data_IF_279591261531
#
_entry.id   IF_279591261531
#
_cell.length_a   1.000
_cell.length_b   1.000
_cell.length_c   1.000
_cell.angle_alpha   90.00
_cell.angle_beta   90.00
_cell.angle_gamma   90.00
#
_symmetry.space_group_name_H-M   'P 1'
#
loop_
_entity.id
_entity.type
_entity.pdbx_description
1 polymer ?
#
# COMPACT_ATOMS: atom_id res chain seq x y z
N UNK A 1 -6.07 16.51 52.56
CA UNK A 1 -6.33 15.07 51.61
C UNK A 1 -6.90 15.30 49.84
N UNK A 2 -7.87 16.56 50.00
CA UNK A 2 -8.49 16.88 48.86
C UNK A 2 -8.05 17.75 47.65
N UNK A 3 -6.62 18.54 47.97
CA UNK A 3 -5.95 19.29 47.41
C UNK A 3 -4.98 18.61 46.15
N UNK A 4 -4.61 17.13 46.62
CA UNK A 4 -3.81 16.38 45.00
C UNK A 4 -4.74 15.73 44.29
N UNK A 5 -6.12 15.68 44.61
CA UNK A 5 -7.14 15.14 43.46
C UNK A 5 -7.08 16.13 42.01
N UNK A 6 -7.64 17.12 42.28
CA UNK A 6 -7.40 18.25 40.80
C UNK A 6 -6.32 17.93 40.09
N UNK A 7 -4.56 17.93 40.66
CA UNK A 7 -3.54 17.79 40.61
C UNK A 7 -3.35 16.45 39.40
N UNK A 8 -3.96 15.52 39.38
CA UNK A 8 -4.06 14.12 39.61
C UNK A 8 -4.73 13.90 38.51
N UNK A 9 -5.93 14.64 38.38
CA UNK A 9 -7.19 14.90 37.13
C UNK A 9 -6.28 15.98 36.28
N UNK A 10 -5.77 16.63 36.62
CA UNK A 10 -4.65 17.57 35.47
C UNK A 10 -3.76 16.98 34.66
N UNK A 11 -3.35 16.15 35.31
CA UNK A 11 -2.00 15.21 35.10
C UNK A 11 -2.91 13.83 34.07
N UNK A 12 -3.74 13.60 34.44
CA UNK A 12 -4.62 12.27 33.71
C UNK A 12 -4.90 12.91 32.16
N UNK A 13 -5.76 14.33 32.20
CA UNK A 13 -5.90 14.75 30.98
C UNK A 13 -4.64 15.32 29.85
N UNK A 14 -3.77 15.43 30.64
CA UNK A 14 -2.31 15.53 29.30
C UNK A 14 -1.74 14.50 28.94
N UNK A 15 -1.80 13.21 29.86
CA UNK A 15 -1.46 12.04 29.60
C UNK A 15 -2.48 11.03 28.39
N UNK A 16 -3.76 11.37 28.78
CA UNK A 16 -4.51 10.81 27.89
C UNK A 16 -4.50 10.55 26.62
N UNK A 17 -4.19 11.81 25.65
CA UNK A 17 -3.79 12.07 24.66
C UNK A 17 -2.54 11.26 24.00
N UNK A 18 -1.53 11.46 24.99
CA UNK A 18 -0.32 10.93 24.32
C UNK A 18 -0.41 9.32 24.25
N UNK A 19 -1.10 8.71 25.53
CA UNK A 19 -1.46 7.11 25.17
C UNK A 19 -2.19 6.87 24.06
N UNK A 20 -2.95 7.98 23.55
CA UNK A 20 -4.39 7.68 22.22
C UNK A 20 -3.53 7.99 21.04
N UNK A 21 -2.43 8.40 21.20
CA UNK A 21 -1.72 8.32 19.57
C UNK A 21 -1.55 6.98 18.92
N UNK A 22 -3.15 6.86 18.46
CA UNK A 22 -3.36 5.60 17.47
C UNK A 22 -2.44 6.08 16.47
N UNK A 23 -1.62 5.09 16.29
CA UNK A 23 -0.53 4.59 14.60
C UNK A 23 -1.88 4.26 13.77
N UNK A 24 -2.66 5.51 13.38
CA UNK A 24 -3.21 4.97 12.03
C UNK A 24 -2.68 4.82 11.03
N UNK A 25 -2.27 3.78 10.64
CA UNK A 25 -1.36 3.33 9.55
C UNK A 25 -2.72 3.09 8.29
N UNK A 26 -2.33 4.61 7.70
CA UNK A 26 -2.80 4.43 6.43
C UNK A 26 -3.03 3.69 5.39
N UNK A 27 -3.47 2.34 5.76
CA UNK A 27 -3.57 1.10 4.80
C UNK A 27 -4.33 1.38 3.29
N UNK A 28 -5.29 2.66 3.16
CA UNK A 28 -5.74 2.97 2.41
C UNK A 28 -5.03 3.99 1.31
N UNK A 29 -3.84 4.45 1.79
CA UNK A 29 -2.99 5.87 1.20
C UNK A 29 -2.06 5.07 0.51
N UNK A 30 -1.52 3.89 1.19
CA UNK A 30 -0.31 2.74 0.90
C UNK A 30 -0.83 1.93 -0.77
N UNK A 31 -1.81 1.66 -0.68
CA UNK A 31 -2.87 0.70 -1.36
C UNK A 31 -2.84 1.71 -2.70
N UNK A 32 -3.35 2.71 -2.53
CA UNK A 32 -3.01 3.59 -3.91
C UNK A 32 -2.39 4.34 -4.77
N UNK A 33 -0.79 4.20 -3.82
CA UNK A 33 0.84 4.29 -3.85
C UNK A 33 0.90 3.32 -4.80
N UNK A 34 0.96 1.42 -4.03
CA UNK A 34 1.33 0.59 -4.66
C UNK A 34 0.57 0.29 -6.02
N UNK A 35 -0.95 0.81 -6.10
CA UNK A 35 -1.14 0.84 -7.71
C UNK A 35 -0.49 1.92 -8.92
N UNK A 36 -0.75 2.93 -8.63
CA UNK A 36 -0.05 3.80 -9.25
C UNK A 36 1.46 3.64 -9.99
N UNK A 37 2.43 2.87 -8.58
CA UNK A 37 4.01 1.96 -9.07
C UNK A 37 3.65 1.16 -10.06
N UNK A 38 2.24 0.40 -9.95
CA UNK A 38 2.23 -0.77 -11.04
C UNK A 38 1.70 -0.90 -11.96
N UNK A 39 0.80 0.31 -12.34
CA UNK A 39 0.36 0.43 -13.32
C UNK A 39 1.46 1.33 -14.17
N UNK A 40 2.20 2.43 -13.67
CA UNK A 40 3.56 3.02 -14.65
C UNK A 40 4.38 1.57 -14.56
N UNK A 41 4.49 0.67 -13.57
CA UNK A 41 5.03 -0.58 -14.55
C UNK A 41 4.85 -1.02 -15.72
N UNK A 42 3.33 -1.38 -15.83
CA UNK A 42 2.84 -2.14 -16.76
C UNK A 42 2.85 -0.81 -18.00
N UNK A 43 3.33 0.20 -18.27
CA UNK A 43 2.65 0.91 -19.01
C UNK A 43 4.69 1.00 -19.89
N UNK A 44 5.51 1.28 -19.00
CA UNK A 44 7.19 0.66 -19.34
C UNK A 44 7.34 -0.52 -20.16
N UNK A 45 6.57 -1.56 -19.47
CA UNK A 45 7.59 -3.35 -20.14
C UNK A 45 6.45 -3.56 -20.92
N UNK A 46 5.24 -3.03 -21.19
CA UNK A 46 4.01 -3.50 -22.47
C UNK A 46 3.88 -2.07 -23.08
N UNK A 47 4.71 -2.30 -24.76
CA UNK A 47 4.63 -1.66 -25.43
C UNK A 47 3.23 -1.78 -26.33
N UNK A 48 2.56 -3.25 -25.97
CA UNK A 48 0.77 -3.06 -26.60
C UNK A 48 0.30 -3.85 -25.57
N UNK A 49 0.12 -2.91 -24.00
CA UNK A 49 -0.65 -3.25 -23.18
C UNK A 49 -1.63 -4.58 -23.38
N UNK A 50 -2.48 -4.20 -24.58
CA UNK A 50 -3.80 -4.87 -24.53
C UNK A 50 -4.19 -6.02 -24.46
N UNK A 51 -3.13 -6.80 -25.01
CA UNK A 51 -2.54 -8.13 -25.63
C UNK A 51 -2.30 -9.24 -24.42
N UNK A 52 -1.66 -8.81 -23.66
CA UNK A 52 -0.86 -9.47 -22.34
C UNK A 52 -1.52 -9.35 -21.15
N UNK A 53 -1.47 -10.53 -20.53
CA UNK A 53 -2.19 -11.07 -19.16
C UNK A 53 -1.72 -9.54 -17.97
N UNK A 54 -1.13 -9.08 -18.51
CA UNK A 54 -0.97 -7.70 -17.40
C UNK A 54 -2.10 -6.45 -18.18
N UNK A 55 -2.17 -6.69 -19.35
CA UNK A 55 -2.56 -5.90 -19.86
C UNK A 55 -4.73 -5.67 -19.68
N UNK A 56 -4.39 -7.16 -19.41
CA UNK A 56 -6.33 -7.51 -19.55
C UNK A 56 -6.41 -7.96 -17.83
N UNK A 57 -5.60 -7.81 -16.93
CA UNK A 57 -5.55 -7.85 -15.51
C UNK A 57 -5.77 -7.04 -14.52
N UNK A 58 -4.81 -6.21 -14.75
CA UNK A 58 -4.10 -4.94 -14.01
C UNK A 58 -5.00 -3.76 -14.76
N UNK A 59 -6.03 -3.41 -13.68
CA UNK A 59 -6.67 -2.45 -13.89
C UNK A 59 -7.52 -1.92 -12.50
N UNK A 60 -7.49 -0.39 -12.81
CA UNK A 60 -8.39 0.09 -11.82
C UNK A 60 -9.50 -0.32 -10.79
N UNK A 61 -10.38 -1.13 -11.67
CA UNK A 61 -11.73 -1.69 -11.44
C UNK A 61 -11.56 -2.62 -9.96
N UNK A 62 -10.15 -3.05 -9.84
CA UNK A 62 -10.07 -4.21 -9.32
C UNK A 62 -8.90 -4.18 -8.14
N UNK A 63 -9.08 -4.29 -6.70
CA UNK A 63 -7.96 -4.13 -5.80
C UNK A 63 -6.71 -5.07 -6.12
N UNK A 64 -5.51 -3.84 -5.91
CA UNK A 64 -4.33 -4.32 -6.61
C UNK A 64 -3.86 -5.76 -5.74
N UNK A 65 -4.39 -6.12 -4.55
CA UNK A 65 -3.93 -7.49 -4.32
C UNK A 65 -5.07 -9.06 -5.41
N UNK A 66 -5.95 -8.39 -6.07
CA UNK A 66 -6.67 -9.23 -6.73
C UNK A 66 -5.91 -9.74 -8.15
N UNK A 67 -4.59 -8.60 -8.40
CA UNK A 67 -3.94 -9.01 -9.71
C UNK A 67 -3.11 -9.96 -9.85
N UNK A 68 -3.19 -10.25 -10.96
CA UNK A 68 -2.16 -11.87 -11.51
C UNK A 68 -0.84 -11.10 -11.09
N UNK A 69 -0.15 -12.16 -10.22
CA UNK A 69 1.44 -12.16 -10.31
C UNK A 69 1.61 -11.52 -9.11
N UNK A 70 0.43 -10.37 -8.50
CA UNK A 70 0.36 -9.49 -6.94
C UNK A 70 0.35 -10.39 -5.93
N UNK A 71 0.92 -10.40 -4.77
CA UNK A 71 1.48 -10.77 -3.48
C UNK A 71 1.00 -9.63 -2.26
N UNK A 72 0.31 -9.35 -1.63
CA UNK A 72 -0.33 -8.97 -0.83
C UNK A 72 0.20 -9.22 0.72
N UNK A 73 0.08 -8.57 2.02
CA UNK A 73 0.61 -9.00 3.21
C UNK A 73 -0.83 -9.10 3.98
N UNK A 74 -0.94 -10.20 4.57
CA UNK A 74 -2.17 -10.14 5.59
C UNK A 74 -2.67 -8.84 6.41
N UNK A 75 -1.42 -8.43 7.24
CA UNK A 75 -1.43 -6.77 7.93
C UNK A 75 -2.37 -6.11 7.79
N UNK A 76 -1.96 -5.65 6.47
CA UNK A 76 -1.85 -4.18 5.61
C UNK A 76 -2.22 -4.25 4.46
N UNK A 77 -2.64 -5.21 3.60
CA UNK A 77 -2.70 -5.66 2.48
C UNK A 77 -2.20 -4.99 1.49
N UNK A 78 -0.84 -4.62 1.84
CA UNK A 78 0.03 -4.01 0.70
C UNK A 78 1.09 -4.99 0.24
N UNK A 79 1.44 -4.14 -1.23
CA UNK A 79 1.98 -5.22 -1.59
C UNK A 79 3.40 -5.63 -1.59
N UNK A 80 3.87 -6.98 -0.92
CA UNK A 80 4.88 -7.62 -0.52
C UNK A 80 5.85 -8.19 -1.61
N UNK A 81 5.39 -9.04 -3.31
CA UNK A 81 5.82 -9.50 -3.75
C UNK A 81 5.35 -9.13 -5.23
N UNK A 82 5.61 -9.32 -6.24
CA UNK A 82 5.41 -9.12 -7.49
C UNK A 82 6.51 -10.47 -8.45
N UNK A 83 5.55 -11.40 -8.66
CA UNK A 83 6.03 -12.30 -9.72
C UNK A 83 5.23 -11.93 -11.13
N UNK A 84 6.35 -11.42 -11.94
CA UNK A 84 5.61 -11.90 -13.58
C UNK A 84 6.18 -12.47 -14.47
N UNK A 85 6.70 -13.45 -13.98
CA UNK A 85 7.87 -14.78 -14.85
C UNK A 85 6.51 -15.35 -15.56
N UNK A 86 7.08 -16.09 -16.45
CA UNK A 86 5.84 -16.22 -17.87
C UNK A 86 4.63 -15.84 -18.48
N UNK A 87 4.14 -14.66 -17.98
CA UNK A 87 3.84 -13.50 -18.59
C UNK A 87 3.88 -12.37 -19.97
N UNK A 88 4.85 -12.96 -21.12
CA UNK A 88 5.26 -12.91 -22.13
C UNK A 88 5.21 -11.48 -21.98
N UNK A 89 6.23 -10.82 -21.38
CA UNK A 89 6.48 -9.68 -21.28
C UNK A 89 7.25 -9.15 -22.41
N UNK A 90 7.74 -8.39 -22.93
CA UNK A 90 8.49 -7.42 -24.22
C UNK A 90 8.36 -5.90 -23.59
N UNK A 91 9.41 -5.24 -23.21
CA UNK A 91 9.86 -4.14 -22.70
C UNK A 91 11.01 -3.84 -21.83
N UNK A 92 11.13 -2.62 -21.31
CA UNK A 92 12.58 -2.38 -20.33
C UNK A 92 12.18 -2.11 -19.60
N UNK A 93 12.45 -2.98 -17.87
CA UNK A 93 12.73 -2.43 -16.62
C UNK A 93 13.02 -1.71 -16.09
N UNK A 94 12.51 0.00 -16.15
CA UNK A 94 13.34 1.06 -15.25
C UNK A 94 13.63 0.25 -14.07
N UNK A 95 14.69 0.28 -13.22
CA UNK A 95 14.90 -0.14 -11.75
C UNK A 95 14.28 1.21 -10.56
N UNK A 96 14.28 2.48 -11.11
CA UNK A 96 13.95 3.61 -10.42
C UNK A 96 12.48 3.36 -10.00
N UNK A 97 11.20 2.11 -9.85
CA UNK A 97 9.81 1.39 -9.55
C UNK A 97 10.81 0.52 -7.92
N UNK A 98 11.85 -0.05 -7.54
CA UNK A 98 12.28 -0.40 -6.81
C UNK A 98 12.68 -0.22 -5.45
N UNK A 99 12.28 1.28 -5.33
CA UNK A 99 13.04 2.57 -4.16
C UNK A 99 11.50 3.14 -3.43
#
# INVERSE_FOLDING_TARGET
>A
MERSLPILQLIALFLLPYLFSQNLANTTTDLKTDELSLLSFKSHITKNSSHTTLGKNWTTETSVCNWIGVTCGSRHRRVIALNVSYMSLVGTVRLSLLI
#
